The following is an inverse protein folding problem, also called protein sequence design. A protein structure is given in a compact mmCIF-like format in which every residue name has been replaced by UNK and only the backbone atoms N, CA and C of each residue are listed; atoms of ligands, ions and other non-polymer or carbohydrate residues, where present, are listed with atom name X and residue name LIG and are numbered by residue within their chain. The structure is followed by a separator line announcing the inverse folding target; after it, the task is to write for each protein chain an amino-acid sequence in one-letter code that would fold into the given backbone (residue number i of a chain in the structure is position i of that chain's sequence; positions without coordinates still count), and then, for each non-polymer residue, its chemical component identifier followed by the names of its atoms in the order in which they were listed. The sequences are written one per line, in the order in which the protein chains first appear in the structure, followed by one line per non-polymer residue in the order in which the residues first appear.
data_IF_826837835120
#
_entry.id   IF_826837835120
#
_cell.length_a   1.000
_cell.length_b   1.000
_cell.length_c   1.000
_cell.angle_alpha   90.00
_cell.angle_beta   90.00
_cell.angle_gamma   90.00
#
_symmetry.space_group_name_H-M   'P 1'
#
loop_
_entity.id
_entity.type
_entity.pdbx_description
1 polymer ?
#
# COMPACT_ATOMS: atom_id res chain seq x y z
N UNK A 1 -13.00 12.00 30.25
CA UNK A 1 -11.61 11.57 30.31
C UNK A 1 -11.31 13.02 29.43
N UNK A 2 -9.76 13.86 29.78
CA UNK A 2 -9.23 15.13 28.78
C UNK A 2 -8.66 14.55 27.62
N UNK A 3 -9.10 14.76 26.53
CA UNK A 3 -8.64 14.22 25.33
C UNK A 3 -7.30 15.48 24.96
N UNK A 4 -6.32 14.78 24.54
CA UNK A 4 -5.20 15.20 23.97
C UNK A 4 -5.25 15.24 22.13
N UNK A 5 -5.23 16.56 21.39
CA UNK A 5 -5.32 16.80 20.39
C UNK A 5 -3.56 17.46 19.77
N UNK A 6 -3.21 16.75 18.50
CA UNK A 6 -2.53 17.23 17.64
C UNK A 6 -2.73 17.54 16.67
N UNK A 7 -2.51 18.75 16.22
CA UNK A 7 -2.48 19.27 14.76
C UNK A 7 -0.79 19.46 14.10
N UNK A 8 -1.06 19.41 12.83
CA UNK A 8 0.50 19.82 12.07
C UNK A 8 -0.36 20.36 10.53
N UNK A 9 0.32 21.09 10.42
CA UNK A 9 0.69 22.07 8.94
C UNK A 9 1.41 21.16 7.73
N UNK A 10 1.26 20.12 7.17
CA UNK A 10 2.93 19.39 6.14
C UNK A 10 2.45 19.95 5.03
N UNK A 11 3.28 20.38 4.62
CA UNK A 11 3.90 20.63 3.51
C UNK A 11 4.93 19.44 2.92
N UNK A 12 4.09 19.03 1.68
CA UNK A 12 4.76 17.94 0.95
C UNK A 12 5.80 17.99 0.13
N UNK A 13 6.60 17.49 -0.19
CA UNK A 13 8.10 17.91 -0.76
C UNK A 13 7.47 17.57 -2.25
N UNK A 14 7.66 18.34 -3.14
CA UNK A 14 7.32 18.60 -4.55
C UNK A 14 5.82 18.19 -4.58
N UNK A 15 5.55 18.68 -6.10
CA UNK A 15 4.41 17.93 -6.16
C UNK A 15 3.30 16.86 -5.53
N UNK A 16 2.12 17.24 -5.54
CA UNK A 16 1.29 16.10 -4.63
C UNK A 16 0.13 16.62 -4.72
N UNK A 17 -0.89 15.86 -5.25
CA UNK A 17 -2.31 15.49 -4.88
C UNK A 17 -3.34 14.95 -3.71
N UNK A 18 -3.89 15.32 -3.17
CA UNK A 18 -4.42 15.02 -2.23
C UNK A 18 -5.17 13.63 -2.54
N UNK A 19 -5.24 12.84 -1.76
CA UNK A 19 -6.05 11.04 -2.47
C UNK A 19 -7.27 10.98 -1.99
N UNK A 20 -7.64 10.24 -2.70
CA UNK A 20 -9.58 9.49 -2.87
C UNK A 20 -9.26 8.70 -1.18
N UNK A 21 -10.28 8.59 -0.40
CA UNK A 21 -10.65 7.48 0.30
C UNK A 21 -10.34 6.47 -0.39
N UNK A 22 -9.84 5.37 0.53
CA UNK A 22 -9.90 3.80 0.00
C UNK A 22 -11.12 3.24 -0.50
N UNK A 23 -11.05 1.99 -0.77
CA UNK A 23 -12.25 0.71 -1.19
C UNK A 23 -12.99 0.21 -0.32
N UNK A 24 -11.70 0.02 0.91
CA UNK A 24 -11.80 -1.21 2.09
C UNK A 24 -12.49 -0.61 2.96
N UNK A 25 -13.33 0.61 3.44
CA UNK A 25 -13.96 1.68 4.15
C UNK A 25 -13.39 1.82 5.44
N UNK A 26 -12.12 1.81 5.69
CA UNK A 26 -11.15 2.01 7.04
C UNK A 26 -11.01 3.50 7.10
N UNK A 27 -10.06 4.00 5.07
CA UNK A 27 -10.48 5.66 5.47
C UNK A 27 -11.28 6.08 4.47
N UNK A 28 -12.13 7.24 5.58
CA UNK A 28 -13.36 7.45 4.67
C UNK A 28 -13.41 9.35 4.65
N UNK A 29 -14.03 9.52 3.92
CA UNK A 29 -14.15 11.16 3.48
C UNK A 29 -15.38 11.71 4.75
N UNK A 30 -15.12 12.47 4.95
CA UNK A 30 -16.03 13.49 6.17
C UNK A 30 -16.23 14.85 6.33
N UNK A 31 -16.87 15.55 6.12
CA UNK A 31 -17.06 16.98 5.92
C UNK A 31 -15.60 17.66 5.70
N UNK A 32 -15.59 17.03 4.19
CA UNK A 32 -14.23 17.40 3.69
C UNK A 32 -12.86 16.73 3.87
N UNK A 33 -12.95 15.77 5.02
CA UNK A 33 -11.73 15.35 5.45
C UNK A 33 -11.55 13.81 4.99
N UNK A 34 -10.54 13.37 4.70
CA UNK A 34 -10.17 12.11 5.28
C UNK A 34 -9.83 11.81 6.61
N UNK A 35 -10.89 10.98 7.04
CA UNK A 35 -10.73 10.48 8.46
C UNK A 35 -11.00 8.93 8.95
N UNK A 36 -9.45 8.21 9.83
CA UNK A 36 -9.50 6.91 10.04
C UNK A 36 -9.67 7.29 11.39
N UNK A 37 -10.01 5.70 11.59
CA UNK A 37 -9.30 5.75 13.59
C UNK A 37 -8.02 4.45 13.38
N UNK A 38 -7.02 4.97 14.58
CA UNK A 38 -6.35 3.92 14.60
C UNK A 38 -6.05 3.59 15.61
N UNK A 39 -5.58 2.38 15.95
CA UNK A 39 -5.09 2.14 17.59
C UNK A 39 -3.77 1.40 17.44
N UNK A 40 -3.01 2.33 18.32
CA UNK A 40 -1.36 1.58 19.06
C UNK A 40 -1.42 2.78 19.80
N UNK A 41 -0.54 2.49 20.69
CA UNK A 41 -1.70 1.50 21.87
C UNK A 41 -3.19 2.25 22.18
N UNK A 42 -3.16 3.03 21.74
CA UNK A 42 -5.16 3.84 22.07
C UNK A 42 -5.72 3.68 20.72
N UNK A 43 -6.52 4.36 21.18
CA UNK A 43 -7.56 4.57 20.50
C UNK A 43 -7.37 5.85 19.69
N UNK A 44 -6.88 6.88 18.62
CA UNK A 44 -6.97 7.88 17.84
C UNK A 44 -7.69 7.88 16.62
N UNK A 45 -8.39 9.19 16.66
CA UNK A 45 -9.19 9.71 15.75
C UNK A 45 -8.38 10.42 14.95
N UNK A 46 -8.22 10.12 13.52
CA UNK A 46 -6.96 11.18 12.75
C UNK A 46 -7.99 11.25 11.31
N UNK A 47 -8.01 13.09 11.36
CA UNK A 47 -8.67 13.96 9.85
C UNK A 47 -6.85 14.47 9.38
N UNK A 48 -7.87 15.07 8.17
CA UNK A 48 -6.69 15.44 7.31
C UNK A 48 -7.35 16.11 5.95
N UNK A 49 -7.09 17.30 6.12
CA UNK A 49 -7.53 17.65 4.29
C UNK A 49 -6.49 18.80 4.08
N UNK A 50 -6.94 19.47 3.02
CA UNK A 50 -6.17 20.48 2.12
C UNK A 50 -6.36 21.59 2.74
N UNK A 51 -4.95 22.23 2.89
CA UNK A 51 -4.95 23.83 3.36
C UNK A 51 -4.28 24.50 2.83
N UNK A 52 -4.17 26.05 2.50
CA UNK A 52 -3.31 26.56 1.29
C UNK A 52 -1.82 26.20 1.30
N UNK A 53 -1.55 25.30 0.41
CA UNK A 53 0.56 25.06 -0.11
C UNK A 53 0.70 23.38 1.28
N UNK A 54 -0.68 22.64 2.11
CA UNK A 54 -0.35 22.28 2.64
C UNK A 54 -1.26 21.12 2.78
N UNK A 55 -1.51 20.26 3.52
CA UNK A 55 -2.04 19.15 4.05
C UNK A 55 -2.08 19.42 5.80
N UNK A 56 -3.48 19.42 6.03
CA UNK A 56 -3.70 19.87 7.61
C UNK A 56 -3.54 18.24 8.40
N UNK A 57 -3.44 17.86 9.00
CA UNK A 57 -3.42 16.83 10.36
C UNK A 57 -3.76 17.01 11.53
N UNK A 58 -5.16 16.72 12.29
CA UNK A 58 -5.37 16.71 13.42
C UNK A 58 -6.03 15.32 13.71
N UNK A 59 -5.03 14.97 15.04
CA UNK A 59 -5.45 14.29 15.58
C UNK A 59 -6.29 14.12 17.39
N UNK A 60 -7.07 13.26 16.95
CA UNK A 60 -7.56 13.23 18.88
C UNK A 60 -7.89 11.94 19.41
N UNK A 61 -6.86 12.04 20.71
CA UNK A 61 -6.49 10.59 21.31
C UNK A 61 -6.68 11.13 22.91
N UNK A 62 -6.77 9.69 23.64
CA UNK A 62 -6.76 9.87 25.51
C UNK A 62 -5.06 10.54 25.61
N UNK A 63 -4.01 10.08 24.75
CA UNK A 63 -2.95 10.60 25.75
C UNK A 63 -2.39 11.04 24.15
N UNK A 64 -1.08 12.27 24.35
CA UNK A 64 -0.16 13.35 23.24
C UNK A 64 0.01 11.99 22.42
N UNK A 65 0.57 10.97 23.32
CA UNK A 65 1.60 10.19 22.61
C UNK A 65 0.98 9.38 21.41
N UNK A 66 -0.48 8.94 21.53
CA UNK A 66 -1.22 8.19 20.40
C UNK A 66 -1.52 9.30 19.82
N UNK A 67 -1.96 10.31 19.61
CA UNK A 67 -2.23 11.33 19.07
C UNK A 67 -1.51 11.26 17.94
N UNK A 68 0.34 11.75 18.35
CA UNK A 68 1.69 11.84 18.08
C UNK A 68 1.85 10.68 16.82
N UNK A 69 1.53 9.53 17.68
CA UNK A 69 1.81 8.43 16.67
C UNK A 69 0.48 8.44 15.49
N UNK A 70 -0.72 8.56 15.70
CA UNK A 70 -1.98 8.40 14.62
C UNK A 70 -1.22 9.29 13.73
N UNK A 71 -1.30 10.35 13.99
CA UNK A 71 -0.21 11.68 13.17
C UNK A 71 0.72 11.02 12.57
N UNK A 72 1.98 10.42 12.35
CA UNK A 72 3.11 9.96 12.10
C UNK A 72 2.44 8.59 10.75
N UNK A 73 1.48 8.18 11.22
CA UNK A 73 1.31 7.25 10.73
C UNK A 73 0.29 7.21 9.38
N UNK A 74 -0.31 8.73 9.94
CA UNK A 74 -1.67 9.18 8.39
C UNK A 74 -0.37 10.30 7.63
N UNK A 75 0.56 10.60 8.01
CA UNK A 75 1.44 11.35 7.42
C UNK A 75 1.91 10.35 6.46
N UNK A 76 2.72 8.82 6.73
CA UNK A 76 3.08 8.01 5.93
C UNK A 76 1.93 7.63 5.05
N UNK A 77 0.78 7.27 5.41
CA UNK A 77 -0.03 6.75 4.82
C UNK A 77 -0.71 7.59 3.41
N UNK A 78 -0.33 8.89 3.73
CA UNK A 78 -0.37 9.79 2.73
C UNK A 78 0.37 10.54 1.98
N UNK A 79 1.35 9.46 2.30
CA UNK A 79 2.80 10.02 1.20
C UNK A 79 3.04 11.29 1.66
N UNK A 80 2.88 12.12 2.80
CA UNK A 80 2.67 13.40 2.68
C UNK A 80 4.81 14.01 3.05
N UNK A 81 5.25 12.97 3.96
CA UNK A 81 6.94 12.82 3.95
C UNK A 81 7.28 12.05 2.19
N UNK A 82 7.10 11.47 1.57
CA UNK A 82 7.94 10.99 0.65
C UNK A 82 8.34 12.06 -0.36
N UNK A 83 9.71 12.30 -0.41
CA UNK A 83 10.11 12.81 -1.48
C UNK A 83 10.32 11.87 -2.57
N UNK A 84 9.44 12.24 -3.53
CA UNK A 84 9.91 12.10 -5.14
C UNK A 84 10.75 12.75 -6.14
N UNK A 85 11.07 13.46 -5.44
CA UNK A 85 11.88 14.52 -6.12
C UNK A 85 13.06 14.10 -6.76
N UNK A 86 13.90 13.14 -6.23
CA UNK A 86 15.46 12.71 -6.78
C UNK A 86 15.14 12.01 -8.02
N UNK A 87 13.91 11.22 -7.63
CA UNK A 87 13.25 10.14 -8.66
C UNK A 87 12.89 11.28 -10.20
N UNK A 88 12.04 11.95 -10.07
CA UNK A 88 11.52 12.89 -11.21
C UNK A 88 12.72 13.93 -11.78
N UNK A 89 14.00 13.84 -11.21
CA UNK A 89 14.73 14.94 -11.53
C UNK A 89 16.11 13.61 -12.60
N UNK A 90 15.51 12.02 -11.68
CA UNK A 90 16.89 11.14 -12.68
C UNK A 90 15.99 10.71 -13.92
N UNK A 91 14.83 11.01 -14.08
CA UNK A 91 13.71 10.13 -15.30
C UNK A 91 12.77 10.78 -15.95
N UNK A 92 12.89 12.19 -15.21
CA UNK A 92 11.93 13.34 -16.08
C UNK A 92 12.01 12.62 -17.70
N UNK A 93 13.05 12.59 -18.21
CA UNK A 93 13.66 12.57 -19.76
C UNK A 93 13.83 10.83 -20.11
N UNK A 94 13.46 10.17 -19.36
CA UNK A 94 12.98 8.90 -19.68
C UNK A 94 12.09 8.29 -21.04
N UNK A 95 12.33 7.80 -22.09
CA UNK A 95 11.36 7.32 -23.05
C UNK A 95 9.91 7.22 -22.58
N UNK A 96 10.00 5.91 -21.65
CA UNK A 96 8.78 5.32 -21.10
C UNK A 96 8.14 6.29 -19.92
N UNK A 97 8.41 6.50 -18.79
CA UNK A 97 7.55 7.10 -17.88
C UNK A 97 8.29 8.45 -17.88
N UNK A 98 9.35 9.54 -18.75
CA UNK A 98 9.17 10.78 -18.65
C UNK A 98 7.94 11.20 -18.91
N UNK A 99 7.03 11.31 -20.22
CA UNK A 99 5.79 11.81 -20.84
C UNK A 99 4.94 11.89 -18.98
N UNK A 100 4.71 10.55 -18.34
CA UNK A 100 3.84 10.76 -17.53
C UNK A 100 4.39 11.81 -16.14
N UNK A 101 5.80 11.33 -15.67
CA UNK A 101 6.35 12.34 -14.99
C UNK A 101 6.15 14.01 -15.36
N UNK A 102 6.24 14.23 -16.34
CA UNK A 102 5.79 15.79 -17.00
C UNK A 102 4.46 15.99 -16.60
N UNK A 103 3.59 15.13 -16.87
CA UNK A 103 2.10 15.52 -16.87
C UNK A 103 1.38 15.16 -15.56
N UNK A 104 2.14 14.47 -14.89
CA UNK A 104 1.52 14.00 -13.55
C UNK A 104 2.45 14.02 -12.07
N UNK A 105 3.29 14.23 -12.01
CA UNK A 105 4.78 14.64 -10.63
C UNK A 105 4.21 14.07 -9.72
N UNK A 106 2.92 14.10 -9.54
CA UNK A 106 2.57 13.59 -8.10
C UNK A 106 2.37 12.39 -7.98
N UNK A 107 2.33 11.23 -8.55
CA UNK A 107 1.79 9.93 -8.66
C UNK A 107 3.13 9.42 -7.39
N UNK A 108 2.23 8.38 -6.21
CA UNK A 108 2.66 7.91 -5.60
C UNK A 108 2.09 6.50 -4.99
N UNK A 109 3.02 5.73 -4.73
CA UNK A 109 2.45 4.30 -4.15
C UNK A 109 1.15 4.60 -3.27
N UNK A 110 0.36 3.71 -3.29
CA UNK A 110 -0.61 3.58 -2.30
C UNK A 110 -0.02 3.63 -0.68
N UNK A 111 -0.19 3.81 0.42
CA UNK A 111 0.29 3.23 1.40
C UNK A 111 -0.50 3.01 2.65
N UNK A 112 -0.02 1.99 3.33
CA UNK A 112 -1.00 1.85 4.48
C UNK A 112 -0.69 2.13 6.31
N UNK A 113 -1.44 2.90 7.02
CA UNK A 113 -0.13 3.43 8.01
C UNK A 113 0.42 2.07 8.94
N UNK A 114 -0.14 1.04 8.93
CA UNK A 114 0.08 0.14 9.89
C UNK A 114 0.70 -1.32 8.68
N UNK A 115 2.06 -2.29 8.95
CA UNK A 115 2.68 -2.81 8.01
C UNK A 115 1.87 -3.68 8.30
N UNK A 116 1.16 -4.22 9.09
CA UNK A 116 0.39 -5.14 9.47
C UNK A 116 -1.03 -5.48 8.27
N UNK A 117 -1.77 -4.20 8.19
CA UNK A 117 -3.19 -3.40 7.89
C UNK A 117 -2.01 -3.89 5.96
N UNK A 118 -1.36 -3.45 5.52
CA UNK A 118 -0.51 -3.94 4.06
C UNK A 118 -0.66 -4.93 4.05
N UNK A 119 -0.04 -6.07 4.59
CA UNK A 119 0.46 -7.62 5.18
C UNK A 119 -1.14 -8.41 4.93
N UNK A 120 -2.04 -7.84 5.58
CA UNK A 120 -3.15 -8.56 5.62
C UNK A 120 -4.63 -8.18 4.31
N UNK A 121 -4.06 -6.66 3.64
CA UNK A 121 -4.57 -6.52 2.57
C UNK A 121 -3.74 -7.54 1.03
N UNK A 122 -2.61 -7.67 1.77
CA UNK A 122 -1.86 -8.13 0.08
C UNK A 122 -2.26 -9.20 0.34
N UNK A 123 -2.48 -10.40 1.21
CA UNK A 123 -3.16 -11.74 1.58
C UNK A 123 -4.36 -11.80 0.86
N UNK A 124 -5.43 -10.93 1.30
CA UNK A 124 -6.70 -11.28 0.61
C UNK A 124 -7.04 -10.46 -0.67
N UNK A 125 -5.48 -10.06 -1.35
CA UNK A 125 -5.75 -9.81 -2.68
C UNK A 125 -5.56 -10.85 -3.72
N UNK A 126 -4.41 -11.65 -3.54
CA UNK A 126 -4.01 -12.40 -3.81
C UNK A 126 -4.99 -13.19 -5.05
N UNK A 127 -4.86 -13.51 -6.22
CA UNK A 127 -5.04 -13.93 -7.39
C UNK A 127 -7.14 -13.66 -7.71
N UNK A 128 -7.15 -12.32 -7.14
CA UNK A 128 -8.47 -11.60 -7.24
C UNK A 128 -8.85 -10.99 -7.86
N UNK A 129 -9.51 -10.32 -7.95
CA UNK A 129 -10.12 -8.95 -8.90
C UNK A 129 -10.15 -7.93 -7.50
N UNK A 130 -9.35 -6.73 -7.97
CA UNK A 130 -9.84 -5.57 -6.57
C UNK A 130 -11.17 -5.40 -6.45
N UNK A 131 -11.99 -5.60 -7.16
CA UNK A 131 -13.48 -4.86 -6.34
C UNK A 131 -13.75 -6.13 -5.30
N UNK A 132 -13.72 -7.55 -5.82
CA UNK A 132 -13.97 -8.49 -5.25
C UNK A 132 -12.96 -8.64 -3.61
N UNK A 133 -11.90 -8.29 -3.26
CA UNK A 133 -10.71 -7.65 -2.41
C UNK A 133 -11.35 -7.03 -1.67
N UNK A 134 -11.52 -5.71 -2.49
CA UNK A 134 -12.07 -4.73 -1.61
C UNK A 134 -13.79 -5.08 -0.74
N UNK A 135 -14.41 -6.26 -1.23
CA UNK A 135 -15.26 -6.46 -0.52
C UNK A 135 -15.38 -7.16 0.38
N UNK A 136 -14.20 -8.31 0.41
CA UNK A 136 -13.43 -8.52 1.41
C UNK A 136 -13.04 -7.82 2.48
N UNK A 137 -12.21 -7.35 2.43
CA UNK A 137 -11.89 -6.15 3.14
C UNK A 137 -12.74 -5.84 4.05
N UNK A 138 -13.77 -5.05 3.08
CA UNK A 138 -14.69 -4.24 3.99
C UNK A 138 -15.55 -5.54 5.06
N UNK A 139 -15.64 -6.53 4.77
CA UNK A 139 -16.14 -7.79 5.44
C UNK A 139 -15.45 -8.17 6.81
N UNK A 140 -14.45 -7.90 6.57
CA UNK A 140 -13.21 -7.97 7.33
C UNK A 140 -13.64 -6.97 8.32
N UNK A 141 -13.44 -5.58 8.03
CA UNK A 141 -13.35 -4.82 8.75
C UNK A 141 -14.48 -4.58 9.58
N UNK A 142 -15.87 -4.38 8.92
CA UNK A 142 -16.91 -4.77 9.58
C UNK A 142 -17.56 -5.85 10.89
N UNK A 143 -16.75 -6.84 10.56
CA UNK A 143 -16.57 -8.03 11.56
C UNK A 143 -15.75 -7.82 12.89
N UNK A 144 -14.62 -7.48 12.38
CA UNK A 144 -13.23 -7.86 13.20
C UNK A 144 -12.54 -6.08 13.62
N UNK A 145 -12.19 -5.06 12.79
CA UNK A 145 -11.90 -4.20 13.16
C UNK A 145 -12.70 -3.58 14.18
N UNK A 146 -11.62 -2.94 14.69
CA UNK A 146 -12.40 -2.04 16.29
C UNK A 146 -13.19 -0.78 15.89
N UNK A 147 -14.23 -0.34 16.48
CA UNK A 147 -15.30 0.60 16.32
C UNK A 147 -14.48 1.91 17.30
N UNK A 148 -14.50 3.08 16.63
CA UNK A 148 -14.55 4.63 17.48
C UNK A 148 -15.36 4.63 18.50
N UNK A 149 -15.20 5.36 19.29
CA UNK A 149 -15.84 5.31 20.56
C UNK A 149 -17.19 5.89 20.12
N UNK A 150 -17.10 7.08 18.93
CA UNK A 150 -18.47 7.16 18.46
C UNK A 150 -19.09 6.31 17.72
N UNK A 151 -18.94 4.99 17.51
CA UNK A 151 -19.07 4.03 16.51
C UNK A 151 -19.30 3.99 15.38
N UNK A 152 -19.17 5.52 14.54
CA UNK A 152 -19.18 5.38 13.37
C UNK A 152 -17.98 5.53 12.35
N UNK A 153 -16.98 4.75 12.59
CA UNK A 153 -15.47 4.45 12.09
C UNK A 153 -15.00 3.00 12.78
N UNK A 154 -14.28 2.45 11.95
CA UNK A 154 -13.45 1.50 12.66
C UNK A 154 -12.29 1.21 11.47
N UNK A 155 -11.17 0.90 12.34
CA UNK A 155 -10.07 0.33 11.60
C UNK A 155 -10.01 -0.75 10.99
N UNK A 156 -8.71 -1.08 10.31
CA UNK A 156 -8.48 -2.26 9.68
C UNK A 156 -8.25 -3.54 11.18
N UNK A 157 -8.53 -4.53 11.04
CA UNK A 157 -8.48 -5.68 11.89
C UNK A 157 -7.23 -5.58 12.62
N UNK A 158 -6.51 -5.95 13.50
CA UNK A 158 -5.30 -5.72 14.77
C UNK A 158 -4.53 -7.40 14.66
N UNK A 159 -3.58 -7.59 14.64
CA UNK A 159 -3.13 -9.03 14.33
C UNK A 159 -3.60 -9.78 15.29
N UNK A 160 -3.88 -9.06 16.73
CA UNK A 160 -4.44 -10.21 18.28
C UNK A 160 -5.86 -10.23 17.57
N UNK A 161 -6.34 -9.89 16.80
CA UNK A 161 -7.69 -10.19 16.74
C UNK A 161 -7.92 -11.44 15.79
N UNK A 162 -7.54 -11.33 14.67
CA UNK A 162 -7.19 -12.12 13.63
C UNK A 162 -6.77 -13.58 13.98
N UNK A 163 -5.46 -13.31 14.82
CA UNK A 163 -4.74 -14.60 15.52
C UNK A 163 -5.62 -15.58 16.20
N UNK A 164 -7.13 -15.12 16.72
CA UNK A 164 -8.09 -15.44 17.88
C UNK A 164 -9.33 -16.30 16.83
N UNK A 165 -9.07 -16.10 15.58
CA UNK A 165 -10.30 -16.34 14.55
C UNK A 165 -10.50 -17.49 14.33
N UNK A 166 -11.08 -18.51 13.79
CA UNK A 166 -11.25 -19.69 13.31
C UNK A 166 -11.50 -19.51 11.95
N UNK A 167 -10.86 -20.51 11.20
CA UNK A 167 -10.71 -20.96 9.55
C UNK A 167 -11.82 -20.56 8.90
N UNK A 168 -13.38 -20.78 9.49
CA UNK A 168 -15.16 -20.69 9.10
C UNK A 168 -15.11 -18.89 9.27
N UNK A 169 -14.69 -18.78 10.31
CA UNK A 169 -15.05 -17.34 10.48
C UNK A 169 -14.31 -16.43 9.50
N UNK A 170 -13.20 -16.52 8.72
CA UNK A 170 -12.62 -15.97 7.82
C UNK A 170 -13.57 -16.10 6.69
N UNK A 171 -14.07 -17.16 6.47
CA UNK A 171 -14.40 -17.72 4.84
C UNK A 171 -15.71 -17.42 4.97
N UNK A 172 -16.27 -16.92 5.88
CA UNK A 172 -17.74 -16.43 5.90
C UNK A 172 -17.62 -15.04 5.28
N UNK A 173 -16.77 -14.21 5.61
CA UNK A 173 -15.80 -13.28 4.68
C UNK A 173 -15.70 -12.97 3.38
N UNK A 174 -15.54 -14.16 2.28
CA UNK A 174 -15.51 -14.53 1.08
C UNK A 174 -14.00 -15.06 1.68
N UNK A 175 -13.06 -15.11 1.87
CA UNK A 175 -11.94 -15.53 2.00
C UNK A 175 -11.58 -16.93 1.89
N UNK A 176 -10.94 -17.02 0.87
CA UNK A 176 -10.97 -18.57 0.51
C UNK A 176 -9.75 -19.31 1.50
N UNK A 177 -10.08 -20.94 2.11
CA UNK A 177 -9.63 -21.32 3.21
C UNK A 177 -7.91 -21.00 3.72
N UNK A 178 -7.41 -21.06 2.07
CA UNK A 178 -6.14 -21.12 2.11
C UNK A 178 -5.06 -19.70 2.33
N UNK A 179 -5.95 -18.97 2.24
CA UNK A 179 -5.68 -17.53 2.20
C UNK A 179 -6.20 -16.93 3.88
N UNK A 180 -7.52 -17.70 4.47
CA UNK A 180 -7.83 -17.42 5.75
C UNK A 180 -6.63 -18.37 6.59
N UNK A 181 -6.12 -19.47 6.57
CA UNK A 181 -5.09 -20.10 7.24
C UNK A 181 -4.20 -19.30 7.04
N UNK A 182 -3.27 -18.71 5.75
CA UNK A 182 -2.58 -17.77 5.52
C UNK A 182 -2.29 -16.85 6.89
N UNK A 183 -4.01 -15.33 6.75
CA UNK A 183 -3.64 -14.51 6.96
C UNK A 183 -3.81 -15.12 8.87
N UNK A 184 -4.36 -16.20 9.39
CA UNK A 184 -4.33 -16.20 10.83
C UNK A 184 -2.93 -16.87 10.89
N UNK A 185 -2.29 -17.67 10.52
CA UNK A 185 -1.37 -17.57 11.27
C UNK A 185 0.10 -16.72 10.77
N UNK A 186 -0.29 -15.72 9.75
CA UNK A 186 0.92 -14.56 10.09
C UNK A 186 0.26 -13.61 11.28
N UNK A 187 -1.22 -13.68 11.77
CA UNK A 187 -1.67 -12.82 12.77
C UNK A 187 -0.80 -13.26 13.96
N UNK A 188 -0.78 -14.81 14.27
CA UNK A 188 -0.54 -15.32 15.23
C UNK A 188 1.32 -14.95 15.84
N UNK A 189 1.86 -14.78 14.41
CA UNK A 189 3.02 -14.61 14.32
C UNK A 189 3.40 -13.09 14.74
N UNK A 190 2.73 -12.47 14.11
CA UNK A 190 2.79 -10.77 14.30
C UNK A 190 2.62 -10.87 15.95
N UNK A 191 1.32 -11.22 16.32
CA UNK A 191 0.61 -11.31 17.65
C UNK A 191 1.37 -11.16 18.80
N UNK A 192 2.49 -12.83 18.28
CA UNK A 192 3.14 -12.98 19.38
C UNK A 192 4.63 -12.64 19.30
N UNK A 193 4.71 -11.32 18.82
CA UNK A 193 5.88 -10.68 18.28
C UNK A 193 7.13 -11.23 17.80
N UNK A 194 7.11 -12.90 17.60
CA UNK A 194 8.06 -13.43 17.01
C UNK A 194 8.16 -12.69 15.32
N UNK A 195 7.44 -11.81 14.94
CA UNK A 195 7.41 -11.45 13.42
C UNK A 195 7.59 -10.24 13.85
N UNK A 196 8.18 -9.83 13.82
CA UNK A 196 8.47 -7.48 14.24
C UNK A 196 8.49 -7.27 12.96
N UNK A 197 7.30 -6.51 12.29
CA UNK A 197 7.29 -6.26 11.22
C UNK A 197 7.83 -4.75 10.19
N UNK A 198 8.56 -3.76 11.95
CA UNK A 198 9.65 -3.13 11.58
C UNK A 198 10.83 -3.41 10.96
N UNK A 199 11.10 -4.36 11.39
CA UNK A 199 12.46 -5.19 10.84
C UNK A 199 12.11 -6.13 9.71
N UNK A 200 12.37 -5.43 8.35
CA UNK A 200 12.31 -5.38 6.85
C UNK A 200 12.54 -7.01 6.85
N UNK A 201 13.76 -7.06 6.47
CA UNK A 201 14.10 -8.53 5.68
C UNK A 201 13.87 -9.62 6.79
N UNK A 202 14.41 -9.57 7.74
CA UNK A 202 14.02 -10.62 8.83
C UNK A 202 12.60 -10.53 8.99
N UNK A 203 11.91 -10.15 8.74
CA UNK A 203 10.20 -10.27 9.55
C UNK A 203 9.99 -11.24 7.71
N UNK A 204 10.32 -10.49 6.48
CA UNK A 204 10.22 -10.90 5.12
C UNK A 204 10.89 -12.27 5.06
N UNK A 205 11.78 -12.90 6.06
CA UNK A 205 12.09 -14.33 5.67
C UNK A 205 11.30 -15.10 6.64
N UNK A 206 10.96 -14.80 7.65
CA UNK A 206 10.32 -15.82 8.48
C UNK A 206 8.78 -15.37 7.89
N UNK A 207 7.66 -14.37 7.66
CA UNK A 207 6.52 -14.73 6.86
C UNK A 207 6.50 -15.30 5.23
N UNK A 208 7.92 -15.87 5.02
CA UNK A 208 7.95 -16.41 3.24
C UNK A 208 7.99 -17.82 4.14
N UNK A 209 7.87 -18.25 5.64
CA UNK A 209 7.72 -19.88 5.60
C UNK A 209 6.63 -19.93 5.91
N UNK A 210 5.65 -19.08 6.20
CA UNK A 210 4.03 -19.45 6.12
C UNK A 210 3.75 -19.47 4.70
N UNK A 211 3.32 -20.79 4.71
CA UNK A 211 2.61 -21.03 3.32
C UNK A 211 1.25 -20.01 2.67
N UNK A 212 1.19 -19.67 1.20
CA UNK A 212 0.42 -19.05 0.85
C UNK A 212 0.77 -17.77 0.97
N UNK A 213 2.23 -17.72 1.79
CA UNK A 213 2.78 -16.11 1.41
C UNK A 213 3.86 -16.62 1.12
N UNK A 214 3.79 -15.64 -0.51
CA UNK A 214 4.92 -15.76 -1.14
C UNK A 214 5.65 -14.44 -1.46
N UNK A 215 6.65 -14.28 -2.61
CA UNK A 215 7.69 -12.80 -3.02
C UNK A 215 6.54 -11.80 -3.18
N UNK A 216 5.39 -12.00 -4.09
CA UNK A 216 4.14 -10.73 -4.16
C UNK A 216 3.84 -10.17 -2.94
N UNK A 217 3.66 -11.03 -2.12
CA UNK A 217 2.85 -10.85 -0.97
C UNK A 217 3.81 -10.10 -0.04
N UNK A 218 4.85 -10.25 -0.32
CA UNK A 218 6.25 -9.72 0.52
C UNK A 218 6.85 -8.52 0.19
N UNK A 219 6.76 -8.57 -1.47
CA UNK A 219 6.66 -7.41 -2.18
C UNK A 219 5.91 -5.97 -1.88
N UNK A 220 4.71 -6.66 -1.88
CA UNK A 220 3.67 -5.74 -1.59
C UNK A 220 3.32 -5.31 -0.16
N UNK A 221 3.56 -5.94 0.87
CA UNK A 221 3.82 -5.32 1.82
C UNK A 221 5.03 -4.21 2.19
N UNK A 222 5.62 -4.72 1.77
CA UNK A 222 7.33 -3.85 1.90
C UNK A 222 7.26 -2.55 0.97
N UNK A 223 6.17 -2.25 -0.49
CA UNK A 223 5.76 -1.23 -0.84
C UNK A 223 4.87 -0.36 -0.18
N UNK A 224 3.80 -1.25 0.21
CA UNK A 224 3.09 -0.25 0.83
C UNK A 224 2.81 -0.22 2.31
N UNK A 225 3.16 -1.15 3.41
CA UNK A 225 3.11 -1.26 4.59
C UNK A 225 4.55 -0.50 5.33
N UNK A 226 5.51 -0.73 4.43
CA UNK A 226 7.27 -0.65 4.92
C UNK A 226 7.81 0.96 3.74
N UNK A 227 6.88 0.98 2.89
CA UNK A 227 7.18 2.38 1.73
C UNK A 227 9.07 2.24 1.10
N UNK A 228 8.81 0.90 1.02
CA UNK A 228 10.54 0.12 -0.02
C UNK A 228 10.01 0.53 -1.30
N UNK A 229 10.18 1.92 -2.10
CA UNK A 229 9.93 2.05 -3.14
C UNK A 229 10.89 1.12 -4.66
N UNK A 230 11.98 0.28 -3.72
CA UNK A 230 12.61 -0.84 -4.78
C UNK A 230 12.23 -2.03 -4.93
N UNK A 231 10.77 -2.30 -3.97
CA UNK A 231 10.46 -3.54 -3.67
C UNK A 231 9.15 -3.73 -4.66
N UNK A 232 9.04 -3.79 -6.27
CA UNK A 232 8.08 -3.97 -7.15
C UNK A 232 7.15 -5.39 -6.72
N UNK A 233 6.35 -5.35 -6.80
CA UNK A 233 5.68 -7.00 -6.61
C UNK A 233 5.32 -6.98 -8.34
N UNK A 234 6.46 -7.64 -8.70
CA UNK A 234 6.54 -8.17 -10.18
C UNK A 234 5.94 -9.33 -10.46
N UNK A 235 5.23 -9.78 -9.34
CA UNK A 235 4.01 -11.45 -9.71
C UNK A 235 2.72 -10.95 -10.14
N UNK A 236 2.20 -9.40 -10.11
CA UNK A 236 1.37 -8.76 -10.34
C UNK A 236 1.17 -8.80 -11.82
N UNK A 237 -0.56 -9.11 -11.97
CA UNK A 237 -0.72 -9.58 -13.20
C UNK A 237 -0.90 -8.49 -14.07
N UNK A 238 -0.96 -7.10 -13.25
CA UNK A 238 -1.04 -5.69 -14.19
C UNK A 238 0.37 -5.87 -14.50
N UNK A 239 1.80 -6.07 -14.27
CA UNK A 239 2.93 -5.86 -14.21
C UNK A 239 3.37 -6.65 -15.28
N UNK A 240 3.02 -8.18 -15.40
CA UNK A 240 3.45 -9.49 -16.42
C UNK A 240 2.33 -8.75 -17.43
N UNK A 241 1.37 -8.38 -17.14
CA UNK A 241 0.69 -8.11 -19.07
C UNK A 241 0.94 -6.29 -19.76
N UNK A 242 1.61 -5.44 -18.66
CA UNK A 242 2.61 -4.27 -19.02
C UNK A 242 3.59 -4.50 -19.74
N UNK A 243 4.53 -5.03 -19.08
CA UNK A 243 6.20 -5.63 -19.40
C UNK A 243 5.42 -6.59 -20.74
N UNK A 244 5.00 -7.62 -20.55
CA UNK A 244 4.97 -8.37 -21.88
C UNK A 244 4.70 -7.88 -23.29
N UNK A 245 3.40 -6.64 -22.78
CA UNK A 245 2.85 -5.44 -23.63
C UNK A 245 4.16 -4.47 -24.04
N UNK A 246 4.81 -3.53 -23.65
CA UNK A 246 5.95 -3.21 -23.63
C UNK A 246 7.65 -3.81 -24.49
N UNK A 247 7.28 -4.97 -23.79
CA UNK A 247 8.52 -5.49 -24.73
C UNK A 247 8.16 -6.45 -25.86
N UNK A 248 6.69 -6.03 -26.18
CA UNK A 248 6.60 -6.80 -27.40
C UNK A 248 6.26 -8.58 -27.68
N UNK A 249 6.05 -9.17 -26.39
CA UNK A 249 6.64 -10.72 -26.55
C UNK A 249 5.42 -11.46 -26.81
N UNK A 250 4.26 -10.89 -27.36
CA UNK A 250 3.07 -11.06 -27.52
C UNK A 250 2.42 -12.17 -26.38
N UNK A 251 2.79 -12.72 -25.72
CA UNK A 251 2.29 -13.05 -24.02
C UNK A 251 2.50 -12.26 -22.88
N UNK A 252 2.28 -12.26 -21.54
CA UNK A 252 2.40 -11.95 -20.05
C UNK A 252 3.92 -12.14 -19.96
N UNK A 253 4.63 -11.64 -19.70
CA UNK A 253 5.71 -11.55 -19.08
C UNK A 253 6.13 -12.60 -17.94
N UNK A 254 7.55 -13.01 -17.71
CA UNK A 254 7.38 -13.76 -16.60
C UNK A 254 7.84 -12.84 -15.17
N UNK A 255 7.48 -13.08 -14.13
CA UNK A 255 8.05 -12.61 -13.14
C UNK A 255 9.88 -11.99 -13.14
N UNK A 256 10.93 -12.78 -13.55
CA UNK A 256 12.43 -12.75 -14.06
C UNK A 256 12.19 -11.61 -14.94
N UNK A 257 11.46 -11.73 -16.31
CA UNK A 257 11.46 -10.20 -17.13
C UNK A 257 10.93 -9.34 -16.29
N UNK A 258 9.76 -9.20 -15.60
CA UNK A 258 9.16 -7.87 -14.94
C UNK A 258 10.18 -7.63 -13.90
N UNK A 259 11.38 -8.31 -13.22
CA UNK A 259 12.45 -7.37 -12.14
C UNK A 259 13.73 -7.17 -13.67
N UNK A 260 14.08 -8.39 -14.75
CA UNK A 260 14.66 -7.55 -15.86
C UNK A 260 14.45 -6.23 -16.59
N UNK A 261 13.73 -5.69 -16.82
CA UNK A 261 12.71 -4.79 -17.40
C UNK A 261 13.03 -3.37 -16.60
N UNK A 262 12.65 -4.01 -15.26
CA UNK A 262 12.47 -2.90 -14.22
C UNK A 262 14.27 -2.31 -13.49
N UNK A 263 15.23 -3.27 -13.67
CA UNK A 263 16.50 -3.23 -13.20
C UNK A 263 16.71 -1.74 -13.06
N UNK A 264 17.01 -1.25 -14.50
CA UNK A 264 17.39 0.42 -14.84
C UNK A 264 16.84 1.45 -13.92
N UNK A 265 15.62 1.08 -13.46
CA UNK A 265 14.97 2.21 -12.33
C UNK A 265 15.55 1.78 -11.14
N UNK A 266 15.99 1.24 -10.65
CA UNK A 266 17.19 0.97 -9.19
C UNK A 266 17.57 1.89 -8.78
N UNK A 267 17.11 2.68 -7.39
CA UNK A 267 16.29 1.98 -6.69
C UNK A 267 14.77 2.12 -6.68
N UNK A 268 14.18 2.68 -7.10
CA UNK A 268 12.62 3.06 -7.69
C UNK A 268 12.05 2.20 -8.43
N UNK A 269 12.30 1.03 -8.69
CA UNK A 269 11.42 -0.21 -9.04
C UNK A 269 9.86 -0.15 -9.22
N UNK A 270 9.09 0.06 -8.06
CA UNK A 270 7.97 0.16 -7.99
C UNK A 270 7.57 1.40 -8.23
N UNK A 271 8.50 2.66 -7.86
CA UNK A 271 7.54 3.90 -7.58
C UNK A 271 7.70 3.88 -9.55
N UNK A 272 8.17 3.80 -10.47
CA UNK A 272 8.23 3.49 -11.89
C UNK A 272 7.54 2.50 -12.23
N UNK A 273 7.28 1.74 -11.82
CA UNK A 273 5.77 0.39 -12.08
C UNK A 273 4.68 1.25 -11.76
N UNK A 274 4.42 2.37 -10.69
CA UNK A 274 3.35 2.76 -10.65
C UNK A 274 2.93 3.83 -11.78
N UNK A 275 3.98 4.62 -11.94
CA UNK A 275 3.95 5.32 -13.15
C UNK A 275 3.59 4.97 -14.82
N UNK A 276 4.25 3.40 -14.87
CA UNK A 276 4.12 2.74 -15.99
C UNK A 276 2.86 2.49 -16.29
N UNK A 277 1.99 1.37 -15.05
CA UNK A 277 0.55 1.14 -15.00
C UNK A 277 -0.77 2.60 -14.98
N UNK A 278 -0.33 3.45 -14.43
CA UNK A 278 -1.23 4.39 -14.78
C UNK A 278 -1.04 5.02 -16.25
N UNK A 279 0.29 4.75 -16.55
CA UNK A 279 0.47 5.50 -17.96
C UNK A 279 -0.25 5.03 -19.35
N UNK A 280 -0.28 3.11 -19.03
CA UNK A 280 -0.93 2.68 -19.65
C UNK A 280 -2.65 2.75 -19.40
N UNK A 281 -3.02 3.29 -18.77
CA UNK A 281 -4.67 3.52 -18.55
C UNK A 281 -4.72 4.99 -19.69
N UNK A 282 -4.28 5.44 -19.87
CA UNK A 282 -3.92 6.88 -20.05
C UNK A 282 -4.41 6.09 -21.90
N UNK A 283 -5.04 5.92 -22.23
CA UNK A 283 -4.77 5.18 -23.78
C UNK A 283 -4.28 6.10 -24.95
N UNK A 284 -3.17 5.40 -25.78
CA UNK A 284 -2.30 6.32 -26.69
C UNK A 284 -1.32 5.11 -27.01
N UNK A 285 -0.87 4.80 -28.52
CA UNK A 285 0.17 3.71 -28.78
C UNK A 285 1.46 4.65 -28.14
N UNK A 286 2.19 3.77 -27.44
CA UNK A 286 3.40 4.98 -27.42
C UNK A 286 4.53 4.36 -27.93
N UNK A 287 4.74 5.61 -29.32
CA UNK A 287 5.06 5.95 -29.85
C UNK A 287 7.40 5.54 -29.56
N UNK A 288 7.52 4.55 -30.01
CA UNK A 288 9.40 4.07 -29.77
C UNK A 288 9.51 3.32 -28.49
N UNK A 289 9.20 2.15 -28.86
CA UNK A 289 10.13 0.93 -28.28
C UNK A 289 11.19 1.01 -28.44
N UNK A 290 12.38 0.94 -27.78
CA UNK A 290 13.62 0.75 -28.41
C UNK A 290 13.65 -0.80 -28.56
N UNK A 291 14.52 -0.91 -29.43
CA UNK A 291 14.64 -2.18 -30.26
C UNK A 291 15.66 -2.68 -29.31
N UNK A 292 15.13 -4.22 -29.04
CA UNK A 292 15.93 -4.83 -28.11
C UNK A 292 17.52 -4.75 -28.87
N UNK A 293 18.41 -4.97 -28.22
CA UNK A 293 20.03 -5.31 -29.20
C UNK A 293 20.10 -6.78 -29.05
N UNK A 294 20.12 -7.19 -30.75
CA UNK A 294 20.20 -8.14 -31.28
C UNK A 294 21.59 -8.69 -30.90
N UNK A 295 21.18 -10.40 -30.12
CA UNK A 295 22.59 -11.09 -29.86
C UNK A 295 22.95 -11.05 -30.86
N UNK A 296 24.43 -10.79 -31.34
CA UNK A 296 24.83 -11.08 -32.68
C UNK A 296 25.68 -12.43 -31.77
N UNK A 297 25.54 -13.53 -32.46
CA UNK A 297 26.18 -14.95 -32.69
C UNK A 297 27.34 -15.45 -31.78
#
# INVERSE_FOLDING_TARGET
MATATVELDLRPPGPYRFPSPGRDGVLRRREGALTRVIHCPEQAVVRAWPVAGAVRLCAEAPTRGAALYATDRMRFALGLDHDIRPFVRRFRWDPLIGPILRRRPWIRPLRRPEPFEALAWAITEQLIESQRASAIQRALVRRYGRRSECGTLRDAPAPTRLAGCGQAELESCDLAAARAQALIRASREVAAGRIDLSQHEPAWERLLAIREIGPWTIESLALHGQGRDDKLPAGDVAYLKLVGKLAGLGRRATVAEVHEFFAPYEPYQALAGEYMLRASYLKGPVAGTPASPARSG
#
